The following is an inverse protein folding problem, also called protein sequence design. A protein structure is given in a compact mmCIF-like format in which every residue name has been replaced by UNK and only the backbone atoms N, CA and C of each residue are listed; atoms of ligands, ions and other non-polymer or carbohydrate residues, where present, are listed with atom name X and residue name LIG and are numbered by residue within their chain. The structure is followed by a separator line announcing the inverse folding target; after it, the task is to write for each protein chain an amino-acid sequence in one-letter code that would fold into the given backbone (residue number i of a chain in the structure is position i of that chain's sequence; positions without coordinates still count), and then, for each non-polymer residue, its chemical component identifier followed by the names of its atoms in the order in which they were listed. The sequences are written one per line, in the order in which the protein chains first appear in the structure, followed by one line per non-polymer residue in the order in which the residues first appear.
data_IF_855475027468
#
_entry.id   IF_855475027468
#
_cell.length_a   1.000
_cell.length_b   1.000
_cell.length_c   1.000
_cell.angle_alpha   90.00
_cell.angle_beta   90.00
_cell.angle_gamma   90.00
#
_symmetry.space_group_name_H-M   'P 1'
#
loop_
_entity.id
_entity.type
_entity.pdbx_description
1 polymer ?
#
# COMPACT_ATOMS: atom_id res chain seq x y z
N UNK A 1 -57.15 15.01 59.39
CA UNK A 1 -58.39 15.32 59.21
C UNK A 1 -57.75 15.15 57.29
N UNK A 2 -58.38 13.69 56.67
CA UNK A 2 -59.63 13.51 55.94
C UNK A 2 -59.94 14.73 55.16
N UNK A 3 -59.91 14.97 53.70
CA UNK A 3 -60.27 13.33 52.66
C UNK A 3 -59.77 13.79 51.45
N UNK A 4 -59.31 12.80 50.76
CA UNK A 4 -60.30 11.78 49.72
C UNK A 4 -61.31 12.49 48.89
N UNK A 5 -60.41 12.65 47.01
CA UNK A 5 -61.91 12.29 46.49
C UNK A 5 -60.81 11.75 45.07
N UNK A 6 -61.08 10.48 44.35
CA UNK A 6 -60.57 9.51 43.83
C UNK A 6 -61.45 9.98 41.74
N UNK A 7 -60.85 9.79 40.99
CA UNK A 7 -61.37 8.86 39.91
C UNK A 7 -60.05 9.13 38.92
N UNK A 8 -59.53 7.56 38.88
CA UNK A 8 -59.47 6.96 37.79
C UNK A 8 -58.70 7.18 36.30
N UNK A 9 -57.86 6.47 35.88
CA UNK A 9 -57.77 5.73 34.50
C UNK A 9 -57.05 4.87 34.60
N UNK A 10 -57.05 3.78 34.29
CA UNK A 10 -56.22 2.71 33.39
C UNK A 10 -54.71 2.09 33.58
N UNK A 11 -55.03 0.90 33.98
CA UNK A 11 -53.71 0.01 34.28
C UNK A 11 -53.96 -0.71 32.43
N UNK A 12 -52.59 -0.97 31.49
CA UNK A 12 -52.36 -2.02 31.19
C UNK A 12 -50.51 -2.37 31.05
N UNK A 13 -50.49 -3.38 30.79
CA UNK A 13 -49.07 -4.47 31.24
C UNK A 13 -48.68 -4.00 29.70
N UNK A 14 -47.13 -4.37 29.89
CA UNK A 14 -45.71 -4.56 29.06
C UNK A 14 -46.06 -5.26 27.72
N UNK A 15 -45.96 -4.34 26.86
CA UNK A 15 -45.43 -5.48 25.27
C UNK A 15 -43.74 -5.86 25.36
N UNK A 16 -43.56 -6.99 25.17
CA UNK A 16 -41.94 -7.20 24.95
C UNK A 16 -42.23 -7.30 23.39
N UNK A 17 -41.46 -6.61 22.44
CA UNK A 17 -41.30 -6.95 21.46
C UNK A 17 -39.98 -7.72 20.72
N UNK A 18 -39.57 -8.85 20.80
CA UNK A 18 -38.98 -9.46 20.10
C UNK A 18 -38.12 -9.19 18.99
N UNK A 19 -36.73 -9.22 18.91
CA UNK A 19 -36.17 -9.09 17.39
C UNK A 19 -36.01 -10.62 16.82
N UNK A 20 -36.22 -10.59 15.45
CA UNK A 20 -36.02 -11.87 14.76
C UNK A 20 -35.04 -12.62 14.97
N UNK A 21 -34.56 -14.05 14.95
CA UNK A 21 -33.83 -14.95 14.84
C UNK A 21 -33.44 -14.48 12.83
N UNK A 22 -31.86 -14.57 12.55
CA UNK A 22 -31.73 -14.91 11.36
C UNK A 22 -31.81 -16.55 10.65
N UNK A 23 -32.59 -16.48 9.88
CA UNK A 23 -32.52 -17.70 9.21
C UNK A 23 -31.63 -18.73 8.75
N UNK A 24 -31.47 -19.75 8.89
CA UNK A 24 -30.15 -20.70 8.30
C UNK A 24 -30.22 -20.93 6.58
N UNK A 25 -28.99 -20.63 6.22
CA UNK A 25 -28.79 -20.90 5.11
C UNK A 25 -28.63 -22.34 4.32
N UNK A 26 -28.92 -22.49 3.08
CA UNK A 26 -29.46 -24.19 2.60
C UNK A 26 -27.89 -24.85 2.42
N UNK A 27 -27.67 -25.70 3.11
CA UNK A 27 -26.99 -27.06 2.87
C UNK A 27 -26.56 -27.07 1.28
N UNK A 28 -25.70 -26.93 0.42
CA UNK A 28 -25.46 -27.61 -0.92
C UNK A 28 -25.00 -28.96 -0.62
N UNK A 29 -25.32 -30.24 -1.08
CA UNK A 29 -25.11 -31.43 -1.08
C UNK A 29 -24.29 -32.09 -2.17
N UNK A 30 -23.04 -32.36 -1.93
CA UNK A 30 -22.04 -32.74 -3.23
C UNK A 30 -22.20 -33.66 -3.07
N UNK A 31 -22.56 -34.61 -4.14
CA UNK A 31 -21.97 -36.00 -4.75
C UNK A 31 -20.50 -35.95 -4.99
N UNK A 32 -19.92 -37.51 -4.53
CA UNK A 32 -18.48 -37.64 -5.12
C UNK A 32 -18.90 -38.44 -6.28
N UNK A 33 -18.24 -38.78 -7.34
CA UNK A 33 -17.63 -39.36 -8.56
C UNK A 33 -16.45 -39.94 -8.20
N UNK A 34 -15.87 -41.06 -8.64
CA UNK A 34 -14.67 -41.40 -8.08
C UNK A 34 -14.21 -41.59 -9.68
N UNK A 35 -12.97 -41.19 -10.01
CA UNK A 35 -11.91 -41.51 -11.34
C UNK A 35 -10.71 -41.64 -11.20
N UNK A 36 -9.79 -42.55 -11.63
CA UNK A 36 -8.82 -42.93 -11.20
C UNK A 36 -7.57 -42.17 -12.46
N UNK A 37 -6.52 -41.85 -11.68
CA UNK A 37 -5.27 -42.23 -12.01
C UNK A 37 -4.61 -41.48 -13.17
N UNK A 38 -3.28 -40.66 -13.16
CA UNK A 38 -2.45 -40.51 -14.33
C UNK A 38 -1.80 -39.27 -14.68
N UNK A 39 -1.66 -38.16 -14.46
CA UNK A 39 -0.90 -37.19 -14.79
C UNK A 39 -0.15 -36.11 -13.47
N UNK A 40 0.86 -36.61 -12.89
CA UNK A 40 1.29 -35.06 -12.14
C UNK A 40 2.74 -35.07 -12.43
N UNK A 41 2.58 -33.63 -12.47
CA UNK A 41 3.57 -32.76 -12.88
C UNK A 41 4.36 -32.17 -11.14
N UNK A 42 5.84 -32.51 -11.56
CA UNK A 42 6.24 -32.78 -10.27
C UNK A 42 7.56 -31.46 -10.64
N UNK A 43 7.10 -30.61 -9.86
CA UNK A 43 8.52 -29.44 -10.24
C UNK A 43 9.38 -29.55 -8.83
N UNK A 44 10.85 -29.37 -9.12
CA UNK A 44 11.41 -29.76 -8.04
C UNK A 44 12.31 -27.92 -7.67
N UNK A 45 12.00 -27.44 -6.62
CA UNK A 45 13.20 -26.34 -6.38
C UNK A 45 14.31 -26.93 -4.90
N UNK A 46 15.10 -26.08 -5.41
CA UNK A 46 16.25 -26.69 -4.28
C UNK A 46 16.50 -25.20 -3.50
N UNK A 47 16.11 -24.90 -2.45
CA UNK A 47 16.29 -23.78 -1.49
C UNK A 47 17.23 -24.12 -0.12
N UNK A 48 18.89 -23.83 -0.32
CA UNK A 48 19.66 -24.77 0.81
C UNK A 48 19.66 -26.27 0.49
N UNK A 49 19.66 -26.97 1.77
CA UNK A 49 20.04 -28.53 1.76
C UNK A 49 19.01 -29.25 1.47
N UNK A 50 17.62 -28.43 1.63
CA UNK A 50 15.81 -29.15 1.50
C UNK A 50 15.40 -29.22 0.05
N UNK A 51 15.10 -30.12 -0.21
CA UNK A 51 14.22 -30.13 -1.58
C UNK A 51 12.68 -30.67 -1.40
N UNK A 52 11.63 -29.55 -1.68
CA UNK A 52 10.61 -29.27 -1.61
C UNK A 52 10.33 -30.43 -2.99
N UNK A 53 9.19 -31.06 -2.94
CA UNK A 53 8.34 -31.10 -3.50
C UNK A 53 6.60 -31.01 -3.51
N UNK A 54 6.75 -30.30 -5.37
CA UNK A 54 5.47 -29.67 -5.41
C UNK A 54 4.36 -30.40 -6.60
N UNK A 55 3.61 -31.52 -5.92
CA UNK A 55 2.77 -32.28 -7.01
C UNK A 55 1.33 -30.87 -6.86
N UNK A 56 1.23 -31.07 -8.79
CA UNK A 56 0.44 -30.04 -9.27
C UNK A 56 -0.34 -31.51 -9.80
N UNK A 57 -1.62 -31.82 -10.35
CA UNK A 57 -3.06 -32.46 -10.80
C UNK A 57 -3.61 -31.46 -11.52
N UNK A 58 -3.61 -31.79 -12.99
CA UNK A 58 -4.11 -31.08 -13.85
C UNK A 58 -5.50 -31.96 -13.79
N UNK A 59 -6.34 -31.72 -13.04
CA UNK A 59 -7.98 -31.45 -13.34
C UNK A 59 -8.42 -30.18 -13.25
N UNK A 60 -9.20 -30.08 -14.75
CA UNK A 60 -8.92 -28.43 -14.91
C UNK A 60 -10.79 -28.40 -14.69
N UNK A 61 -10.53 -27.47 -13.10
CA UNK A 61 -11.84 -26.96 -12.93
C UNK A 61 -11.48 -25.74 -11.65
N UNK A 62 -10.81 -25.48 -10.92
CA UNK A 62 -9.85 -24.74 -10.19
C UNK A 62 -8.68 -24.84 -10.66
N UNK A 63 -7.52 -23.37 -11.00
CA UNK A 63 -6.63 -22.74 -10.85
C UNK A 63 -6.65 -23.11 -9.26
N UNK A 64 -5.78 -23.39 -8.62
CA UNK A 64 -5.98 -23.34 -6.80
C UNK A 64 -5.70 -22.01 -6.92
N UNK A 65 -6.77 -21.05 -6.26
CA UNK A 65 -7.00 -19.65 -5.87
C UNK A 65 -5.72 -19.79 -5.20
N UNK A 66 -4.95 -18.46 -5.98
CA UNK A 66 -3.44 -17.99 -5.52
C UNK A 66 -2.44 -18.22 -5.29
N UNK A 67 -2.04 -19.00 -6.56
CA UNK A 67 -0.67 -19.51 -6.99
C UNK A 67 0.36 -17.69 -6.98
N UNK A 68 -0.12 -16.81 -7.55
CA UNK A 68 0.73 -15.67 -7.83
C UNK A 68 0.64 -15.41 -6.56
N UNK A 69 -0.54 -15.22 -5.82
CA UNK A 69 -0.07 -14.33 -4.49
C UNK A 69 0.56 -15.24 -3.82
N UNK A 70 0.95 -16.65 -3.19
CA UNK A 70 2.06 -17.54 -3.11
C UNK A 70 3.18 -16.98 -3.42
N UNK A 71 3.62 -16.61 -4.61
CA UNK A 71 4.37 -17.08 -5.45
C UNK A 71 5.27 -15.56 -4.88
N UNK A 72 4.37 -14.22 -5.00
CA UNK A 72 4.69 -12.93 -4.54
C UNK A 72 5.02 -12.91 -3.27
N UNK A 73 4.26 -13.18 -1.81
CA UNK A 73 4.48 -13.57 -1.16
C UNK A 73 5.83 -14.17 -0.43
N UNK A 74 6.55 -15.31 -1.21
CA UNK A 74 7.54 -15.73 -1.33
C UNK A 74 8.88 -15.11 -1.66
N UNK A 75 8.46 -14.54 -2.73
CA UNK A 75 9.32 -13.48 -2.99
C UNK A 75 9.89 -12.21 -2.25
N UNK A 76 8.87 -11.63 -1.22
CA UNK A 76 8.35 -10.39 -0.62
C UNK A 76 9.43 -10.92 0.87
N UNK A 77 9.21 -12.41 0.98
CA UNK A 77 9.99 -12.91 2.03
C UNK A 77 11.33 -13.13 1.76
N UNK A 78 11.95 -13.05 0.69
CA UNK A 78 13.33 -13.70 -0.47
C UNK A 78 13.73 -11.87 -0.11
N UNK A 79 13.40 -10.99 -0.31
CA UNK A 79 13.64 -9.99 -0.49
C UNK A 79 13.60 -8.97 0.67
N UNK A 80 12.87 -9.65 1.67
CA UNK A 80 13.59 -9.03 2.96
C UNK A 80 14.70 -9.38 3.60
N UNK A 81 14.66 -11.07 3.56
CA UNK A 81 15.59 -11.61 4.23
C UNK A 81 17.04 -11.32 3.47
N UNK A 82 17.41 -11.06 2.46
CA UNK A 82 18.70 -11.06 1.43
C UNK A 82 18.93 -9.37 1.27
N UNK A 83 17.38 -8.19 1.23
CA UNK A 83 17.99 -7.30 0.74
C UNK A 83 17.56 -6.04 1.43
N UNK A 84 17.22 -6.25 3.06
CA UNK A 84 16.82 -5.45 3.77
C UNK A 84 17.78 -4.32 4.52
N UNK A 85 18.21 -5.40 5.13
CA UNK A 85 20.11 -4.39 5.87
C UNK A 85 20.39 -4.04 5.16
N UNK A 86 20.99 -4.40 4.10
CA UNK A 86 21.49 -3.32 2.41
C UNK A 86 20.70 -2.15 2.43
N UNK A 87 19.64 -2.00 2.44
CA UNK A 87 18.44 -0.97 1.21
C UNK A 87 18.33 -0.23 2.58
N UNK A 88 17.85 -0.87 4.04
CA UNK A 88 17.58 0.62 5.26
C UNK A 88 19.39 1.58 5.68
N UNK A 89 20.52 0.22 5.29
CA UNK A 89 21.66 1.11 5.12
C UNK A 89 22.17 2.52 4.51
N UNK A 90 21.76 2.12 2.91
CA UNK A 90 21.92 2.68 1.80
C UNK A 90 20.63 4.11 2.32
N UNK A 91 19.63 3.75 2.19
CA UNK A 91 18.22 4.90 2.55
C UNK A 91 18.72 5.94 3.71
N UNK A 92 19.42 5.61 4.81
CA UNK A 92 20.43 6.47 5.66
C UNK A 92 21.72 6.72 5.31
N UNK A 93 22.41 6.30 4.39
CA UNK A 93 23.73 6.87 4.49
C UNK A 93 24.00 7.61 2.82
N UNK A 94 23.22 7.54 2.02
CA UNK A 94 23.46 7.98 0.85
C UNK A 94 22.89 9.59 0.73
N UNK A 95 24.23 9.73 0.05
CA UNK A 95 23.62 11.39 -0.27
C UNK A 95 23.38 11.03 -1.85
N UNK A 96 22.67 12.10 -2.02
CA UNK A 96 21.29 12.54 -3.13
C UNK A 96 22.51 13.77 -3.52
N UNK A 97 22.48 13.61 -4.40
CA UNK A 97 23.13 14.82 -5.96
C UNK A 97 22.29 14.83 -6.90
N UNK A 98 21.63 15.98 -7.00
CA UNK A 98 21.08 16.63 -8.25
C UNK A 98 21.78 16.03 -9.67
N UNK A 99 20.75 15.20 -10.49
CA UNK A 99 21.23 14.83 -12.02
C UNK A 99 22.04 14.08 -11.94
N UNK A 100 22.53 13.15 -10.45
CA UNK A 100 22.57 11.54 -10.24
C UNK A 100 22.39 10.37 -9.91
N UNK A 101 21.81 9.40 -10.23
CA UNK A 101 21.24 8.53 -9.81
C UNK A 101 22.19 8.07 -8.80
N UNK A 102 21.18 7.73 -7.42
CA UNK A 102 22.25 7.20 -5.99
C UNK A 102 22.12 5.56 -6.19
N UNK A 103 23.01 5.43 -4.71
CA UNK A 103 23.38 3.58 -5.18
C UNK A 103 21.51 3.50 -4.39
N UNK A 104 20.97 3.93 -3.58
CA UNK A 104 19.69 3.42 -2.85
C UNK A 104 18.88 3.44 -4.54
N UNK A 105 18.49 4.48 -5.31
CA UNK A 105 18.36 4.66 -6.70
C UNK A 105 18.50 3.35 -7.55
N UNK A 106 19.57 2.91 -8.01
CA UNK A 106 20.01 1.80 -8.78
C UNK A 106 20.02 0.27 -7.88
N UNK A 107 20.04 0.56 -6.46
CA UNK A 107 20.03 -0.68 -5.90
C UNK A 107 18.00 -1.41 -6.01
N UNK A 108 17.26 -0.06 -5.87
CA UNK A 108 15.82 -0.05 -5.93
C UNK A 108 15.56 -0.61 -7.50
N UNK A 109 16.13 0.43 -8.38
CA UNK A 109 15.55 -0.01 -9.80
C UNK A 109 15.87 -1.14 -10.10
N UNK A 110 16.78 -1.92 -9.86
CA UNK A 110 17.00 -3.85 -9.97
C UNK A 110 16.43 -4.12 -9.51
N UNK A 111 15.89 -3.85 -8.38
CA UNK A 111 14.44 -5.01 -7.72
C UNK A 111 13.51 -4.41 -8.40
N UNK A 112 13.24 -3.41 -9.07
CA UNK A 112 12.32 -3.10 -9.72
C UNK A 112 11.90 -3.77 -10.68
N UNK A 113 12.86 -4.10 -11.89
CA UNK A 113 13.38 -4.89 -12.67
C UNK A 113 12.80 -6.38 -12.46
N UNK A 114 13.39 -7.09 -11.59
CA UNK A 114 12.43 -8.25 -11.13
C UNK A 114 11.72 -8.34 -10.50
N UNK A 115 10.97 -7.50 -9.98
CA UNK A 115 9.44 -7.94 -9.54
C UNK A 115 9.09 -5.98 -9.30
N UNK A 116 8.57 -5.86 -9.95
CA UNK A 116 8.32 -4.34 -9.84
C UNK A 116 6.72 -4.20 -8.40
N UNK A 117 6.28 -5.03 -8.54
CA UNK A 117 4.84 -4.99 -7.71
C UNK A 117 5.47 -5.30 -6.37
N UNK A 118 6.38 -6.78 -6.02
CA UNK A 118 6.73 -7.04 -4.77
C UNK A 118 7.38 -5.90 -4.34
N UNK A 119 8.25 -5.23 -4.78
CA UNK A 119 9.20 -3.70 -4.31
C UNK A 119 8.77 -2.86 -4.78
N UNK A 120 7.28 -2.86 -4.60
CA UNK A 120 6.73 -1.02 -4.33
C UNK A 120 5.79 -1.65 -2.92
N UNK A 121 5.33 -2.79 -2.78
CA UNK A 121 4.78 -3.37 -1.62
C UNK A 121 5.87 -3.57 -0.48
N UNK A 122 6.62 -3.87 -1.07
CA UNK A 122 7.85 -3.93 0.14
C UNK A 122 8.63 -2.45 0.61
N UNK A 123 8.62 -1.50 -0.15
CA UNK A 123 9.28 -0.72 0.12
C UNK A 123 7.78 0.49 0.99
N UNK A 124 6.58 0.08 0.25
CA UNK A 124 5.42 0.39 1.22
C UNK A 124 5.54 -0.10 2.65
N UNK A 125 5.78 -1.13 2.92
CA UNK A 125 6.08 -1.75 4.43
C UNK A 125 7.41 -1.50 5.03
N UNK A 126 8.02 -1.13 4.11
CA UNK A 126 9.70 -0.01 4.76
C UNK A 126 9.40 0.88 5.61
N UNK A 127 7.89 1.85 4.44
CA UNK A 127 7.99 3.05 5.55
C UNK A 127 7.12 2.94 6.11
N UNK A 128 6.42 2.74 6.69
CA UNK A 128 5.00 2.10 7.21
C UNK A 128 5.84 1.47 8.58
N UNK A 129 6.86 0.49 8.79
CA UNK A 129 7.36 0.39 9.89
C UNK A 129 8.40 1.17 10.36
N UNK A 130 8.81 2.11 9.92
CA UNK A 130 10.26 2.88 9.93
C UNK A 130 9.73 4.85 9.93
N UNK A 131 8.22 4.79 9.86
CA UNK A 131 7.53 6.00 9.74
C UNK A 131 8.60 6.63 10.35
N UNK A 132 8.59 6.46 12.19
CA UNK A 132 9.11 7.25 13.08
C UNK A 132 10.62 7.12 13.03
N UNK A 133 10.96 7.05 11.61
CA UNK A 133 12.55 7.07 11.56
C UNK A 133 12.77 7.76 10.58
N UNK A 134 13.04 9.10 10.93
CA UNK A 134 12.90 10.49 9.80
C UNK A 134 14.29 9.60 8.24
N UNK A 135 14.95 9.14 8.78
CA UNK A 135 16.12 9.28 7.78
C UNK A 135 15.83 8.32 6.71
N UNK A 136 15.38 7.34 7.44
CA UNK A 136 14.87 5.80 6.27
C UNK A 136 13.43 6.69 5.51
N UNK A 137 12.43 7.67 6.66
CA UNK A 137 11.41 8.03 5.02
C UNK A 137 11.70 8.82 4.47
N UNK A 138 12.67 9.94 4.64
CA UNK A 138 13.34 10.84 4.28
C UNK A 138 14.10 10.01 2.87
N UNK A 139 14.90 8.97 2.76
CA UNK A 139 15.59 8.00 1.56
C UNK A 139 14.38 7.38 0.97
N UNK A 140 13.41 7.21 1.47
CA UNK A 140 12.13 6.19 1.00
C UNK A 140 11.92 7.31 -0.54
N UNK A 141 11.10 8.51 0.46
CA UNK A 141 10.62 9.38 -0.40
C UNK A 141 11.66 9.85 -1.69
N UNK A 142 12.97 10.18 -1.43
CA UNK A 142 14.29 10.88 -2.34
C UNK A 142 14.03 9.48 -3.99
N UNK A 143 14.15 7.92 -2.78
CA UNK A 143 14.02 7.04 -4.26
C UNK A 143 13.17 7.28 -4.80
N UNK A 144 11.42 6.74 -4.06
CA UNK A 144 10.59 7.42 -5.07
C UNK A 144 10.31 8.07 -5.40
N UNK A 145 10.89 9.47 -5.46
CA UNK A 145 10.74 10.56 -6.34
C UNK A 145 11.60 11.03 -7.63
N UNK A 146 12.61 9.82 -7.70
CA UNK A 146 13.52 9.49 -9.09
C UNK A 146 12.94 8.60 -9.96
N UNK A 147 11.60 7.44 -9.54
CA UNK A 147 10.90 6.60 -10.23
C UNK A 147 10.03 7.59 -11.37
N UNK A 148 9.79 6.90 -11.79
CA UNK A 148 8.72 7.47 -13.31
C UNK A 148 7.35 6.72 -12.54
N UNK A 149 6.38 8.06 -12.76
CA UNK A 149 5.64 8.27 -12.46
C UNK A 149 4.40 6.99 -12.18
N UNK A 150 4.44 6.02 -13.33
CA UNK A 150 3.68 5.09 -13.88
C UNK A 150 4.62 3.90 -13.00
N UNK A 151 5.75 4.02 -12.59
CA UNK A 151 6.10 2.65 -11.64
C UNK A 151 6.02 3.24 -10.41
N UNK A 152 5.70 4.47 -10.00
CA UNK A 152 5.22 5.02 -8.53
C UNK A 152 4.11 4.58 -7.98
N UNK A 153 3.19 5.07 -8.86
CA UNK A 153 1.26 4.72 -8.85
C UNK A 153 1.17 3.27 -8.84
N UNK A 154 0.42 3.28 -7.84
CA UNK A 154 -0.01 3.83 -7.00
C UNK A 154 0.14 4.13 -5.68
N UNK A 155 1.00 3.42 -5.09
CA UNK A 155 1.76 3.10 -3.59
C UNK A 155 2.96 4.09 -3.17
N UNK A 156 3.51 4.78 -4.61
CA UNK A 156 4.13 5.70 -3.70
C UNK A 156 3.63 7.20 -4.25
N UNK A 157 2.28 7.30 -4.85
CA UNK A 157 1.26 8.74 -4.15
C UNK A 157 0.79 8.20 -2.80
N UNK A 158 0.20 7.38 -2.50
CA UNK A 158 -0.15 7.17 -0.59
C UNK A 158 0.90 7.36 0.00
N UNK A 159 2.64 6.84 -0.23
CA UNK A 159 3.20 7.51 0.60
C UNK A 159 3.88 8.30 0.20
N UNK A 160 3.65 9.37 -0.31
CA UNK A 160 4.11 10.56 -0.61
C UNK A 160 3.10 11.71 0.15
N UNK A 161 1.66 10.92 0.13
CA UNK A 161 0.48 11.78 0.97
C UNK A 161 0.54 11.84 2.13
N UNK A 162 1.14 10.31 2.73
CA UNK A 162 0.85 9.97 4.22
C UNK A 162 2.16 10.90 4.43
N UNK A 163 3.35 11.07 4.25
CA UNK A 163 4.62 11.65 4.50
C UNK A 163 4.48 13.14 4.43
N UNK A 164 3.36 13.63 3.58
CA UNK A 164 2.89 15.25 4.14
C UNK A 164 2.39 15.69 5.66
N UNK A 165 1.69 14.33 6.06
CA UNK A 165 1.35 14.53 7.54
C UNK A 165 2.23 14.49 8.44
N UNK A 166 3.32 14.26 8.22
CA UNK A 166 4.31 13.63 8.92
C UNK A 166 5.21 15.23 9.88
N UNK A 167 5.10 14.31 11.39
CA UNK A 167 6.00 15.38 12.42
C UNK A 167 7.11 16.20 11.66
N UNK A 168 7.79 15.32 11.17
CA UNK A 168 9.02 15.90 11.19
C UNK A 168 8.94 16.91 9.60
N UNK A 169 9.34 18.01 9.16
CA UNK A 169 9.31 18.79 8.35
C UNK A 169 9.71 19.04 7.25
N UNK A 170 10.78 17.63 7.24
CA UNK A 170 11.90 17.32 5.75
C UNK A 170 10.97 16.34 5.12
N UNK A 171 10.32 15.82 5.90
CA UNK A 171 9.75 14.10 5.82
C UNK A 171 8.32 14.85 4.74
N UNK A 172 7.97 15.57 5.47
CA UNK A 172 6.54 16.83 4.77
C UNK A 172 7.40 17.11 3.47
N UNK A 173 8.86 17.82 3.42
CA UNK A 173 9.01 18.34 2.11
C UNK A 173 9.29 17.36 0.69
N UNK A 174 10.39 16.34 1.68
CA UNK A 174 10.51 15.28 0.94
C UNK A 174 9.05 14.26 -0.22
N UNK A 175 8.01 14.62 0.53
CA UNK A 175 6.29 14.54 0.07
C UNK A 175 6.29 14.93 -1.04
N UNK A 176 6.45 16.50 -0.73
CA UNK A 176 5.65 17.64 -1.81
C UNK A 176 6.23 17.42 -2.81
N UNK A 177 7.92 17.41 -2.41
CA UNK A 177 8.83 17.29 -3.57
C UNK A 177 8.47 15.96 -4.73
N UNK A 178 8.52 14.79 -3.82
CA UNK A 178 8.30 13.46 -4.84
C UNK A 178 7.18 14.63 -6.19
N UNK A 179 6.20 14.88 -5.57
CA UNK A 179 5.11 15.39 -6.24
C UNK A 179 5.39 16.91 -7.67
N UNK A 180 6.22 17.31 -6.83
CA UNK A 180 7.23 17.96 -7.96
C UNK A 180 7.65 17.22 -8.87
N UNK A 181 8.17 16.57 -8.55
CA UNK A 181 8.88 15.58 -9.29
C UNK A 181 8.39 14.96 -10.39
N UNK A 182 7.46 14.34 -10.22
CA UNK A 182 6.83 13.72 -11.23
C UNK A 182 5.99 14.19 -11.84
N UNK A 183 5.86 15.60 -11.44
CA UNK A 183 4.93 16.88 -12.13
C UNK A 183 3.87 16.49 -13.62
N UNK A 184 2.76 15.81 -12.75
CA UNK A 184 1.64 15.15 -13.29
C UNK A 184 0.66 15.61 -13.05
N UNK A 185 -0.48 15.72 -13.57
CA UNK A 185 -2.15 16.38 -13.53
C UNK A 185 -2.65 15.91 -12.46
N UNK A 186 -2.18 14.47 -12.22
CA UNK A 186 -2.73 14.24 -10.45
C UNK A 186 -1.45 14.39 -9.50
N UNK A 187 -0.71 14.91 -9.74
CA UNK A 187 0.19 15.49 -8.43
C UNK A 187 -0.03 16.80 -7.87
N UNK A 188 -0.74 17.82 -9.55
CA UNK A 188 -1.18 19.05 -9.08
C UNK A 188 -2.61 18.66 -8.41
N UNK A 189 -3.65 18.37 -8.41
CA UNK A 189 -4.75 17.68 -7.89
C UNK A 189 -4.70 17.16 -6.31
N UNK A 190 -3.57 16.40 -6.03
CA UNK A 190 -3.19 15.93 -4.55
C UNK A 190 -3.15 17.69 -3.88
N UNK A 191 -1.86 18.41 -4.71
CA UNK A 191 -0.79 19.40 -4.36
C UNK A 191 -1.95 20.72 -3.43
N UNK A 192 -2.88 20.95 -4.65
CA UNK A 192 -3.72 22.24 -4.36
C UNK A 192 -5.06 21.39 -3.19
N UNK A 193 -4.66 20.69 -2.95
CA UNK A 193 -5.67 20.18 -1.68
C UNK A 193 -5.11 20.17 -0.04
N UNK A 194 -3.49 20.20 -0.71
CA UNK A 194 -2.73 19.86 0.96
C UNK A 194 -2.74 21.92 1.62
N UNK A 195 -2.94 21.30 2.75
CA UNK A 195 -2.92 22.61 3.70
C UNK A 195 -1.55 22.39 4.91
N UNK A 196 -1.01 23.47 5.27
CA UNK A 196 -0.05 23.46 5.98
C UNK A 196 0.16 24.62 7.31
N UNK A 197 0.27 23.87 8.46
CA UNK A 197 0.44 25.32 9.44
C UNK A 197 1.54 26.08 9.71
N UNK A 198 2.60 25.05 9.31
CA UNK A 198 4.27 25.66 8.90
C UNK A 198 3.54 26.85 7.62
N UNK A 199 3.96 27.96 8.04
CA UNK A 199 3.94 28.96 6.38
C UNK A 199 4.81 28.86 5.59
N UNK A 200 6.30 28.17 5.73
CA UNK A 200 6.94 28.24 5.24
C UNK A 200 6.76 26.62 4.21
N UNK A 201 6.26 25.92 4.80
CA UNK A 201 5.94 24.50 3.72
C UNK A 201 4.37 24.76 2.82
N UNK A 202 3.83 25.98 3.58
CA UNK A 202 2.58 26.42 2.81
C UNK A 202 3.60 27.21 1.58
N UNK A 203 3.79 28.13 1.78
CA UNK A 203 4.23 28.85 0.59
C UNK A 203 5.08 27.56 -0.22
N UNK A 204 6.29 26.74 0.13
CA UNK A 204 6.68 26.11 -1.34
C UNK A 204 5.49 25.25 -1.49
N UNK A 205 4.66 24.68 -1.19
CA UNK A 205 3.49 23.94 -1.85
C UNK A 205 2.71 25.15 -3.08
N UNK A 206 2.92 26.25 -2.05
CA UNK A 206 2.02 27.25 -3.23
C UNK A 206 3.07 27.45 -4.22
N UNK A 207 4.40 27.71 -4.91
CA UNK A 207 5.17 27.74 -5.43
C UNK A 207 5.23 26.46 -6.35
N UNK A 208 5.21 25.45 -5.78
CA UNK A 208 5.37 24.16 -6.77
C UNK A 208 3.61 24.01 -7.77
N UNK A 209 2.70 23.86 -6.56
CA UNK A 209 1.35 23.72 -7.57
C UNK A 209 1.39 25.04 -8.51
N UNK A 210 1.72 26.44 -8.66
CA UNK A 210 2.38 27.45 -9.59
C UNK A 210 3.18 27.16 -10.92
N UNK A 211 4.37 26.57 -10.26
CA UNK A 211 5.28 25.78 -11.32
C UNK A 211 4.67 24.68 -12.13
N UNK A 212 3.78 23.42 -11.42
CA UNK A 212 3.59 23.11 -12.43
C UNK A 212 2.34 23.39 -13.08
N UNK A 213 1.06 23.76 -12.73
CA UNK A 213 0.26 24.96 -13.59
C UNK A 213 0.42 25.08 -14.67
N UNK A 214 1.80 25.83 -14.55
CA UNK A 214 2.57 26.72 -15.79
C UNK A 214 2.91 25.55 -17.31
N UNK A 215 3.66 24.59 -16.27
CA UNK A 215 4.13 24.15 -17.35
C UNK A 215 3.23 22.68 -18.04
N UNK A 216 2.56 22.16 -17.30
CA UNK A 216 0.85 21.53 -17.86
C UNK A 216 0.20 22.28 -18.97
N UNK A 217 0.05 23.36 -18.61
CA UNK A 217 -0.69 24.75 -19.63
C UNK A 217 -0.23 24.40 -20.94
N UNK A 218 1.33 24.88 -20.39
CA UNK A 218 2.32 25.46 -21.73
C UNK A 218 2.28 24.07 -22.60
N UNK A 219 2.66 22.77 -21.95
CA UNK A 219 2.87 21.55 -22.96
C UNK A 219 1.61 21.09 -23.47
N UNK A 220 0.56 21.28 -23.36
CA UNK A 220 -1.18 21.29 -24.21
C UNK A 220 -1.06 22.17 -25.33
N UNK A 221 -0.27 23.31 -25.32
CA UNK A 221 -0.81 24.73 -26.24
C UNK A 221 0.17 24.23 -27.53
N UNK A 222 1.11 23.47 -27.55
CA UNK A 222 1.95 23.32 -28.66
C UNK A 222 1.92 22.10 -29.28
#
# INVERSE_FOLDING_TARGET
MNEKEHSSVASQPHSENATPEPTPLPRLKAEFVDLRDEDVVTIREQIGSESYEIVVSEDASMKPPDVENQINNARLRNFRDRYEVELLALLRTCEFEYGFDSLADTFVETRMRENSFVTMYWISLLFIEHLKDPAVAIGILRVLAHLKYEQAYPLGLSIAIAATRHQNHEVQECGIRAFENWGTADSLKVLERLTFSEPWIQEYVNQVVGDLYSQIVTSHAG
#
